data_IF_158427434861
#
_entry.id   IF_158427434861
#
_cell.length_a   1.000
_cell.length_b   1.000
_cell.length_c   1.000
_cell.angle_alpha   90.00
_cell.angle_beta   90.00
_cell.angle_gamma   90.00
#
_symmetry.space_group_name_H-M   'P 1'
#
loop_
_entity.id
_entity.type
_entity.pdbx_description
1 polymer ?
#
# COMPACT_ATOMS: atom_id res chain seq x y z
N UNK A 1 -24.30 14.41 -9.89
CA UNK A 1 -23.56 15.40 -10.29
C UNK A 1 -22.17 14.75 -10.12
N UNK A 2 -21.37 13.85 -10.98
CA UNK A 2 -20.22 13.51 -11.11
C UNK A 2 -18.81 14.35 -11.16
N UNK A 3 -19.21 15.71 -11.87
CA UNK A 3 -17.92 16.49 -12.01
C UNK A 3 -18.60 17.89 -11.59
N UNK A 4 -17.61 18.45 -10.43
CA UNK A 4 -18.11 19.80 -10.37
C UNK A 4 -16.28 20.57 -11.13
N UNK A 5 -17.37 21.50 -12.51
CA UNK A 5 -16.50 22.64 -13.02
C UNK A 5 -15.98 23.53 -12.13
N UNK A 6 -15.08 24.08 -11.56
CA UNK A 6 -14.33 25.08 -10.79
C UNK A 6 -13.82 25.84 -11.83
N UNK A 7 -14.91 26.98 -12.67
CA UNK A 7 -14.34 27.76 -13.33
C UNK A 7 -13.84 28.92 -12.84
N UNK A 8 -12.50 29.94 -12.92
CA UNK A 8 -11.77 30.40 -12.60
C UNK A 8 -12.73 31.91 -12.86
N UNK A 9 -13.75 31.87 -13.13
CA UNK A 9 -14.72 32.64 -13.13
C UNK A 9 -15.85 33.10 -12.06
N UNK A 10 -15.78 31.92 -11.53
CA UNK A 10 -16.73 31.56 -10.50
C UNK A 10 -16.11 31.47 -8.84
N UNK A 11 -15.29 32.11 -8.65
CA UNK A 11 -14.57 32.35 -7.52
C UNK A 11 -14.07 33.39 -7.38
N UNK A 12 -14.77 34.45 -7.00
CA UNK A 12 -14.39 35.87 -7.02
C UNK A 12 -13.70 36.47 -5.35
N UNK A 13 -12.41 36.88 -5.60
CA UNK A 13 -11.68 36.88 -4.28
C UNK A 13 -10.07 36.29 -4.13
N UNK A 14 -10.22 35.24 -4.24
CA UNK A 14 -8.86 34.21 -4.04
C UNK A 14 -8.27 33.80 -5.42
N UNK A 15 -6.88 33.60 -5.48
CA UNK A 15 -6.27 32.80 -6.16
C UNK A 15 -7.54 31.39 -6.49
N UNK A 16 -7.57 30.96 -7.05
CA UNK A 16 -9.08 30.00 -7.26
C UNK A 16 -7.86 28.41 -7.10
N UNK A 17 -6.59 28.33 -8.01
CA UNK A 17 -5.55 27.54 -7.95
C UNK A 17 -5.78 27.42 -6.06
N UNK A 18 -5.14 28.33 -5.38
CA UNK A 18 -4.81 28.38 -3.98
C UNK A 18 -5.71 27.93 -3.03
N UNK A 19 -7.33 28.11 -3.54
CA UNK A 19 -8.31 27.52 -2.96
C UNK A 19 -8.75 25.98 -3.41
N UNK A 20 -8.57 25.33 -4.34
CA UNK A 20 -8.55 24.11 -5.19
C UNK A 20 -7.41 23.28 -4.09
N UNK A 21 -6.56 23.89 -3.90
CA UNK A 21 -5.27 23.05 -3.10
C UNK A 21 -5.80 23.09 -1.73
N UNK A 22 -6.39 23.68 -1.17
CA UNK A 22 -6.88 23.53 0.32
C UNK A 22 -7.91 23.13 0.83
N UNK A 23 -8.61 22.72 -0.79
CA UNK A 23 -10.14 21.66 -0.40
C UNK A 23 -9.53 20.62 -0.30
N UNK A 24 -8.47 20.21 -1.25
CA UNK A 24 -7.82 18.62 -1.50
C UNK A 24 -6.77 18.67 -0.23
N UNK A 25 -6.36 19.75 0.12
CA UNK A 25 -5.91 19.02 1.55
C UNK A 25 -6.10 18.49 2.83
N UNK A 26 -7.82 19.34 2.76
CA UNK A 26 -8.87 18.94 3.58
C UNK A 26 -9.21 17.80 3.82
N UNK A 27 -9.67 17.69 2.11
CA UNK A 27 -10.02 16.49 1.97
C UNK A 27 -9.65 14.90 2.25
N UNK A 28 -7.95 15.75 2.29
CA UNK A 28 -6.89 14.51 2.38
C UNK A 28 -6.66 14.09 3.98
N UNK A 29 -7.16 15.39 4.89
CA UNK A 29 -6.94 15.09 6.34
C UNK A 29 -8.35 14.14 6.77
N UNK A 30 -9.48 14.15 6.02
CA UNK A 30 -11.00 13.94 6.21
C UNK A 30 -10.38 12.32 6.34
N UNK A 31 -9.97 11.64 4.68
CA UNK A 31 -9.57 10.43 4.99
C UNK A 31 -8.59 9.84 5.65
N UNK A 32 -7.80 10.60 6.12
CA UNK A 32 -7.12 10.42 7.59
C UNK A 32 -7.91 9.95 8.80
N UNK A 33 -8.00 10.95 8.59
CA UNK A 33 -9.12 10.78 10.30
C UNK A 33 -10.21 9.27 10.21
N UNK A 34 -10.95 9.47 9.08
CA UNK A 34 -11.78 8.78 8.78
C UNK A 34 -11.97 7.04 9.21
N UNK A 35 -12.59 6.98 10.28
CA UNK A 35 -12.48 5.04 10.47
C UNK A 35 -13.54 4.75 9.60
N UNK A 36 -13.68 3.56 8.90
CA UNK A 36 -13.99 2.44 8.08
C UNK A 36 -14.86 2.65 6.66
N UNK A 37 -16.01 2.81 7.68
CA UNK A 37 -17.36 3.40 7.43
C UNK A 37 -17.85 4.70 6.57
N UNK A 38 -17.28 5.73 6.62
CA UNK A 38 -17.64 7.11 5.63
C UNK A 38 -16.96 6.43 3.68
N UNK A 39 -18.19 6.67 3.51
CA UNK A 39 -18.22 6.94 1.65
C UNK A 39 -16.92 7.89 1.27
N UNK A 40 -16.03 7.32 1.17
CA UNK A 40 -15.02 8.39 0.69
C UNK A 40 -14.97 8.34 -1.11
N UNK A 41 -14.92 9.99 -1.32
CA UNK A 41 -14.97 10.13 -2.61
C UNK A 41 -13.75 10.81 -2.70
N UNK A 42 -13.11 9.72 -3.71
CA UNK A 42 -11.95 9.92 -4.24
C UNK A 42 -11.87 10.97 -5.73
N UNK A 43 -11.77 12.29 -6.01
CA UNK A 43 -11.11 12.90 -7.23
C UNK A 43 -9.96 12.96 -7.94
N UNK A 44 -9.84 12.88 -9.07
CA UNK A 44 -9.36 12.80 -10.58
C UNK A 44 -8.91 14.47 -10.56
N UNK A 45 -7.88 15.23 -10.67
CA UNK A 45 -7.92 16.47 -10.85
C UNK A 45 -7.00 16.62 -12.32
N UNK A 46 -7.39 17.02 -13.50
CA UNK A 46 -7.42 17.74 -14.81
C UNK A 46 -7.23 18.78 -14.91
N UNK A 47 -5.54 19.15 -14.85
CA UNK A 47 -5.18 20.38 -14.86
C UNK A 47 -3.94 20.45 -15.90
N UNK A 48 -3.86 21.40 -16.85
CA UNK A 48 -2.54 21.19 -17.82
C UNK A 48 -1.91 22.39 -17.31
N UNK A 49 -1.95 23.46 -15.70
CA UNK A 49 -0.96 24.14 -15.15
C UNK A 49 -0.52 23.39 -14.66
N UNK A 50 1.26 23.70 -14.40
CA UNK A 50 2.47 22.26 -14.58
C UNK A 50 2.61 23.13 -12.83
N UNK A 51 2.47 24.12 -12.68
CA UNK A 51 2.81 24.69 -11.05
C UNK A 51 1.38 24.60 -10.15
N UNK A 52 0.67 24.58 -10.71
CA UNK A 52 -0.30 24.05 -9.57
C UNK A 52 -0.61 22.42 -9.89
N UNK A 53 0.02 21.75 -10.96
CA UNK A 53 0.30 19.93 -10.43
C UNK A 53 1.44 19.98 -9.63
N UNK A 54 2.73 20.59 -9.44
CA UNK A 54 3.76 20.35 -8.91
C UNK A 54 3.13 20.89 -7.52
N UNK A 55 2.32 21.60 -7.35
CA UNK A 55 1.86 21.83 -5.94
C UNK A 55 0.91 20.72 -5.14
N UNK A 56 -0.40 20.68 -5.89
CA UNK A 56 -1.07 19.27 -5.99
C UNK A 56 -0.17 17.42 -5.57
N UNK A 57 0.64 17.40 -6.29
CA UNK A 57 1.75 16.30 -6.57
C UNK A 57 2.50 16.33 -4.87
N UNK A 58 2.19 17.18 -4.38
CA UNK A 58 2.57 16.81 -2.68
C UNK A 58 1.53 16.45 -1.86
N UNK A 59 0.77 16.88 -2.11
CA UNK A 59 -0.43 15.94 -1.40
C UNK A 59 -0.61 14.72 -1.63
N UNK A 60 -0.48 13.45 -0.77
CA UNK A 60 -0.40 11.98 -1.41
C UNK A 60 -2.08 12.13 -1.55
N UNK A 61 -1.72 10.73 -2.53
CA UNK A 61 -2.94 10.19 -3.04
C UNK A 61 -3.81 11.30 -3.91
N UNK A 62 -3.37 11.91 -4.25
CA UNK A 62 -4.07 12.73 -5.33
C UNK A 62 -3.26 12.76 -7.10
N UNK A 63 -4.33 11.58 -7.66
CA UNK A 63 -4.02 11.43 -9.17
C UNK A 63 -4.53 12.84 -9.62
N UNK A 64 -2.97 13.16 -10.64
CA UNK A 64 -3.03 14.19 -11.85
C UNK A 64 -2.95 13.79 -12.87
N UNK A 65 -4.44 14.77 -13.59
CA UNK A 65 -4.28 14.36 -15.57
C UNK A 65 -4.40 15.18 -16.01
N UNK A 66 -3.44 15.69 -17.22
CA UNK A 66 -3.02 16.44 -17.79
C UNK A 66 -3.05 16.09 -19.52
N UNK A 67 -3.56 16.78 -20.64
CA UNK A 67 -3.27 16.36 -22.08
C UNK A 67 -1.91 16.95 -22.32
N UNK A 68 -1.19 16.00 -22.82
CA UNK A 68 0.20 15.95 -24.08
C UNK A 68 -0.45 16.15 -24.82
N UNK A 69 -0.58 17.09 -25.94
CA UNK A 69 -0.77 16.99 -26.72
C UNK A 69 -2.31 16.94 -27.19
N UNK A 70 -2.65 15.82 -27.77
CA UNK A 70 -3.69 14.89 -27.90
C UNK A 70 -4.53 13.80 -27.18
N UNK A 71 -2.94 13.39 -26.12
CA UNK A 71 -2.96 12.22 -25.49
C UNK A 71 -3.29 12.85 -23.78
N UNK A 72 -3.81 11.96 -23.10
CA UNK A 72 -4.03 12.06 -22.19
C UNK A 72 -3.45 11.29 -21.10
N UNK A 73 -2.86 11.99 -20.26
CA UNK A 73 -1.31 11.54 -19.29
C UNK A 73 -1.81 11.56 -18.14
N UNK A 74 -1.74 10.62 -17.43
CA UNK A 74 -2.10 10.34 -15.94
C UNK A 74 -0.47 10.45 -14.95
N UNK A 75 -0.35 11.45 -14.32
CA UNK A 75 1.10 11.38 -13.87
C UNK A 75 1.40 10.25 -12.95
N UNK A 76 2.77 10.07 -12.89
CA UNK A 76 2.70 9.01 -11.66
C UNK A 76 2.74 9.38 -10.71
N UNK A 77 2.77 8.55 -9.40
CA UNK A 77 2.49 8.26 -7.94
C UNK A 77 3.64 9.75 -7.57
N UNK A 78 3.35 10.52 -7.19
CA UNK A 78 4.20 11.70 -5.83
C UNK A 78 4.85 10.88 -5.44
N UNK A 79 6.20 11.53 -5.02
CA UNK A 79 7.20 11.02 -3.84
C UNK A 79 6.63 11.04 -2.72
N UNK A 80 5.77 12.41 -1.96
CA UNK A 80 4.91 12.35 -1.27
C UNK A 80 3.83 11.09 -0.82
N UNK A 81 3.70 10.53 -2.06
CA UNK A 81 1.93 9.62 -2.45
C UNK A 81 3.27 8.34 -1.95
N UNK A 82 3.99 7.99 -2.53
CA UNK A 82 5.54 7.04 -2.37
C UNK A 82 5.50 7.27 -0.76
N UNK A 83 6.20 7.69 -0.57
CA UNK A 83 6.55 7.69 0.94
C UNK A 83 5.28 7.46 2.01
N UNK A 84 4.40 8.35 1.84
CA UNK A 84 3.05 8.10 2.72
C UNK A 84 2.64 6.29 2.77
N UNK A 85 2.54 5.99 1.38
CA UNK A 85 2.46 4.44 1.25
C UNK A 85 3.42 3.77 1.85
N UNK A 86 4.73 3.99 2.11
CA UNK A 86 5.56 3.26 2.33
C UNK A 86 5.41 3.24 4.02
N UNK A 87 5.13 4.15 4.55
CA UNK A 87 5.06 4.23 6.01
C UNK A 87 3.77 3.47 6.36
N UNK A 88 2.56 3.78 5.78
CA UNK A 88 1.71 2.84 5.90
C UNK A 88 1.76 1.33 5.81
N UNK A 89 2.42 0.74 4.65
CA UNK A 89 2.79 -0.30 4.28
C UNK A 89 3.37 -1.02 5.98
N UNK A 90 4.73 -0.05 6.28
CA UNK A 90 5.34 -0.07 7.26
C UNK A 90 4.86 -0.64 8.62
N UNK A 91 3.87 0.16 8.75
CA UNK A 91 3.09 0.33 10.12
C UNK A 91 2.26 -0.94 10.46
N UNK A 92 1.85 -1.41 8.70
CA UNK A 92 1.30 -2.91 8.73
C UNK A 92 1.83 -4.08 9.79
N UNK A 93 3.13 -3.74 8.69
CA UNK A 93 4.00 -4.94 9.23
C UNK A 93 5.19 -4.40 10.42
N UNK A 94 5.10 -3.13 10.56
CA UNK A 94 5.67 -3.36 12.17
C UNK A 94 4.88 -3.91 13.10
N UNK A 95 5.49 -4.70 14.25
CA UNK A 95 5.28 -5.12 15.44
C UNK A 95 4.45 -4.17 16.23
N UNK A 96 3.30 -4.22 16.91
CA UNK A 96 2.61 -3.60 17.39
C UNK A 96 3.39 -3.98 19.11
N UNK A 97 3.21 -2.27 19.65
CA UNK A 97 3.72 -2.32 21.47
C UNK A 97 3.59 -3.96 21.91
N UNK A 98 2.34 -4.57 21.97
CA UNK A 98 2.02 -5.51 22.83
C UNK A 98 2.49 -6.73 22.29
N UNK A 99 2.77 -6.86 20.82
CA UNK A 99 3.36 -8.04 20.33
C UNK A 99 5.34 -7.50 20.38
N UNK A 100 5.38 -6.54 20.56
CA UNK A 100 7.31 -6.50 21.11
C UNK A 100 7.46 -6.91 22.74
N UNK A 101 6.43 -6.65 22.97
CA UNK A 101 6.56 -6.69 24.95
C UNK A 101 6.13 -8.13 25.04
N UNK A 102 5.26 -8.82 24.43
CA UNK A 102 5.38 -10.42 24.18
C UNK A 102 6.51 -11.06 23.94
N UNK A 103 6.98 -10.76 22.45
CA UNK A 103 8.66 -11.06 22.69
C UNK A 103 9.49 -11.00 23.15
N UNK A 104 9.81 -9.96 23.97
CA UNK A 104 10.73 -9.35 24.76
C UNK A 104 10.26 -10.16 26.21
N UNK A 105 9.55 -10.44 26.54
CA UNK A 105 9.05 -11.44 27.90
C UNK A 105 9.09 -12.93 27.34
N UNK A 106 9.32 -13.05 26.23
CA UNK A 106 9.60 -15.08 25.68
C UNK A 106 11.16 -14.79 26.10
N UNK A 107 11.86 -13.69 25.26
CA UNK A 107 13.06 -13.67 25.04
C UNK A 107 13.94 -13.91 26.82
N UNK A 108 13.31 -12.92 27.50
CA UNK A 108 13.75 -13.13 28.70
C UNK A 108 13.20 -14.75 29.68
N UNK A 109 12.24 -15.35 29.18
CA UNK A 109 12.04 -16.75 29.90
C UNK A 109 12.89 -17.73 29.36
N UNK A 110 13.73 -17.78 28.22
CA UNK A 110 14.22 -18.49 27.36
C UNK A 110 16.14 -18.76 28.24
N UNK A 111 16.28 -19.77 28.82
CA UNK A 111 17.60 -19.57 29.21
C UNK A 111 18.96 -19.38 28.01
N UNK A 112 19.60 -18.83 28.63
CA UNK A 112 20.56 -18.32 27.63
C UNK A 112 21.99 -19.01 26.86
N UNK A 113 21.78 -20.41 27.19
CA UNK A 113 22.80 -21.20 27.34
C UNK A 113 22.87 -21.38 25.40
N UNK A 114 22.26 -20.70 24.21
CA UNK A 114 22.47 -21.32 22.76
C UNK A 114 23.05 -20.46 22.52
N UNK A 115 23.29 -19.12 22.32
CA UNK A 115 23.64 -17.85 21.42
C UNK A 115 24.72 -16.81 21.88
N UNK A 116 25.99 -16.86 22.32
CA UNK A 116 27.19 -16.80 22.02
C UNK A 116 28.34 -17.18 21.31
N UNK A 117 27.73 -17.92 19.77
CA UNK A 117 28.95 -18.17 19.01
C UNK A 117 28.52 -17.69 17.59
N UNK A 118 29.20 -16.87 17.40
CA UNK A 118 30.30 -15.89 16.43
C UNK A 118 30.77 -17.58 15.43
N UNK A 119 30.36 -18.57 15.30
CA UNK A 119 30.64 -19.82 14.31
C UNK A 119 29.90 -20.20 13.43
N UNK A 120 29.89 -20.56 12.23
CA UNK A 120 29.14 -21.13 11.22
C UNK A 120 28.70 -22.80 11.98
N UNK A 121 27.72 -22.95 12.43
CA UNK A 121 27.65 -24.02 12.64
C UNK A 121 25.97 -24.50 11.94
N UNK A 122 26.06 -25.24 11.30
CA UNK A 122 24.82 -25.88 10.51
C UNK A 122 23.90 -26.79 11.69
N UNK A 123 22.93 -25.62 12.09
CA UNK A 123 22.23 -26.48 13.39
C UNK A 123 21.15 -27.76 12.01
N UNK A 124 21.43 -28.76 12.02
CA UNK A 124 20.58 -30.07 12.09
C UNK A 124 19.42 -29.90 12.49
N UNK A 125 18.64 -28.55 12.57
CA UNK A 125 16.91 -29.23 12.97
C UNK A 125 16.59 -30.04 12.55
N UNK A 126 16.39 -31.09 13.41
CA UNK A 126 15.87 -32.41 12.43
C UNK A 126 14.37 -32.21 12.22
N UNK A 127 14.39 -31.72 11.34
CA UNK A 127 13.14 -31.60 10.29
C UNK A 127 12.08 -32.64 10.66
N UNK A 128 10.85 -32.21 11.66
CA UNK A 128 9.76 -33.06 12.16
C UNK A 128 9.43 -33.89 11.22
N UNK A 129 9.88 -35.01 11.20
CA UNK A 129 9.78 -36.17 9.62
C UNK A 129 8.22 -35.69 9.18
N UNK A 130 8.06 -34.99 7.84
CA UNK A 130 6.88 -34.84 7.24
C UNK A 130 6.44 -36.03 6.84
N UNK A 131 5.57 -36.97 7.41
CA UNK A 131 4.88 -37.80 6.95
C UNK A 131 4.42 -37.72 5.32
N UNK A 132 4.80 -38.40 4.37
CA UNK A 132 4.25 -37.82 3.10
C UNK A 132 2.95 -39.01 2.89
N UNK A 133 1.84 -37.98 2.69
CA UNK A 133 0.54 -38.43 3.13
C UNK A 133 0.57 -38.88 1.03
N UNK A 134 0.68 -40.07 0.73
CA UNK A 134 0.20 -40.67 -0.49
C UNK A 134 -0.73 -40.06 -1.03
N UNK A 135 -0.97 -39.17 -2.16
CA UNK A 135 -2.16 -38.57 -2.45
C UNK A 135 -3.23 -39.63 -3.03
N UNK A 136 -4.37 -39.15 -2.39
CA UNK A 136 -5.98 -40.08 -2.07
C UNK A 136 -6.18 -40.19 -3.65
N UNK A 137 -5.49 -39.64 -4.51
CA UNK A 137 -6.32 -39.61 -5.72
C UNK A 137 -5.59 -38.72 -6.56
N UNK A 138 -5.65 -39.21 -8.11
CA UNK A 138 -5.44 -38.22 -8.88
C UNK A 138 -5.57 -36.71 -8.79
N UNK A 139 -5.00 -35.53 -8.99
CA UNK A 139 -5.34 -34.62 -9.02
C UNK A 139 -6.52 -34.08 -9.53
N UNK A 140 -7.82 -34.22 -10.33
CA UNK A 140 -8.51 -34.06 -11.19
C UNK A 140 -8.05 -33.12 -12.26
N UNK A 141 -7.01 -31.86 -12.59
CA UNK A 141 -6.66 -31.37 -13.24
C UNK A 141 -5.19 -32.23 -13.96
N UNK A 142 -4.70 -33.51 -13.49
CA UNK A 142 -3.71 -33.61 -13.89
C UNK A 142 -3.85 -34.82 -15.04
N UNK A 143 -4.46 -34.94 -15.69
CA UNK A 143 -5.03 -36.17 -16.58
C UNK A 143 -3.70 -35.87 -17.90
N UNK A 144 -2.77 -36.99 -17.40
CA UNK A 144 -2.65 -37.59 -18.28
C UNK A 144 -3.46 -39.16 -18.10
N UNK A 145 -3.46 -39.45 -19.57
CA UNK A 145 -4.15 -40.92 -19.11
C UNK A 145 -3.39 -41.63 -18.72
N UNK A 146 -3.22 -42.77 -17.93
CA UNK A 146 -2.59 -44.01 -18.00
C UNK A 146 -2.61 -44.60 -18.76
N UNK A 147 -1.18 -45.18 -19.56
CA UNK A 147 -0.69 -46.15 -20.48
C UNK A 147 -1.49 -47.24 -20.21
N UNK A 148 -2.19 -47.90 -21.07
CA UNK A 148 -2.58 -49.38 -20.90
C UNK A 148 -1.54 -50.56 -21.46
N UNK A 149 -0.93 -51.15 -20.27
CA UNK A 149 -0.58 -52.32 -20.07
C UNK A 149 -1.05 -53.39 -20.88
N UNK A 150 -1.01 -53.42 -22.50
CA UNK A 150 -1.06 -54.70 -22.71
C UNK A 150 -0.82 -55.14 -24.11
#
# INVERSE_FOLDING_TARGET
KFCKIYDDNSICGENPSEKLINIIEQLFQERKSSSIDKRIISYFIASQDKELRSKLSTIPGTPLIYLNKVTLVMEAPSDSSRNYNRQIEYKKISLTENEKEVIANVKSKIPVNILDDKKTHDVTIKPKIRIKRKPSAANPLSMRPASEDS
#
